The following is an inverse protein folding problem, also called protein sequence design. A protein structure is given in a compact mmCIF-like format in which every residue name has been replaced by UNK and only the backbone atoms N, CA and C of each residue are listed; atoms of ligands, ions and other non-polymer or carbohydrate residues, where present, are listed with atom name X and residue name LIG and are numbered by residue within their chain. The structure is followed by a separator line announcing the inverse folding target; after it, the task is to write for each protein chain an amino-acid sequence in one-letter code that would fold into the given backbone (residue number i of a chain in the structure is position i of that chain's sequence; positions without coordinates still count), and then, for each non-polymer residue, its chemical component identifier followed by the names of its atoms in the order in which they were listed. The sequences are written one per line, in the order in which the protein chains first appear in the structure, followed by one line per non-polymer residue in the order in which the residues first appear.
data_IF_353902852257
#
_entry.id   IF_353902852257
#
_cell.length_a   1.000
_cell.length_b   1.000
_cell.length_c   1.000
_cell.angle_alpha   90.00
_cell.angle_beta   90.00
_cell.angle_gamma   90.00
#
_symmetry.space_group_name_H-M   'P 1'
#
loop_
_entity.id
_entity.type
_entity.pdbx_description
1 polymer ?
#
# COMPACT_ATOMS: atom_id res chain seq x y z
N UNK A 1 -42.67 18.02 27.05
CA UNK A 1 -41.84 19.15 26.23
C UNK A 1 -41.03 19.76 27.18
N UNK A 2 -39.80 19.64 27.26
CA UNK A 2 -38.59 19.79 28.59
C UNK A 2 -38.03 20.59 27.64
N UNK A 3 -37.89 22.09 27.77
CA UNK A 3 -36.29 22.71 26.82
C UNK A 3 -34.88 22.40 27.65
N UNK A 4 -34.49 22.18 26.99
CA UNK A 4 -32.71 22.10 27.49
C UNK A 4 -31.94 23.21 27.41
N UNK A 5 -31.56 24.10 28.50
CA UNK A 5 -30.74 25.24 28.44
C UNK A 5 -29.76 24.98 28.04
N UNK A 6 -28.96 25.23 27.09
CA UNK A 6 -27.25 25.06 26.23
C UNK A 6 -26.86 26.49 27.21
N UNK A 7 -25.55 26.07 28.06
CA UNK A 7 -24.91 27.22 28.67
C UNK A 7 -23.30 27.62 27.75
N UNK A 8 -23.21 28.36 27.00
CA UNK A 8 -22.00 28.53 26.33
C UNK A 8 -20.29 28.31 27.13
N UNK A 9 -19.77 27.70 26.70
CA UNK A 9 -18.36 27.08 26.80
C UNK A 9 -17.56 28.91 26.29
N UNK A 10 -17.17 29.13 27.52
CA UNK A 10 -16.03 30.15 27.46
C UNK A 10 -14.59 29.84 27.19
N UNK A 11 -14.48 30.32 26.17
CA UNK A 11 -12.69 29.48 25.89
C UNK A 11 -11.61 30.90 26.33
N UNK A 12 -10.85 30.55 26.92
CA UNK A 12 -9.71 31.20 27.57
C UNK A 12 -8.45 31.41 26.68
N UNK A 13 -8.16 32.31 26.26
CA UNK A 13 -7.00 32.48 25.39
C UNK A 13 -6.02 32.73 26.13
N UNK A 14 -5.12 31.73 26.03
CA UNK A 14 -3.34 32.05 27.00
C UNK A 14 -3.06 32.32 25.42
N UNK A 15 -2.45 34.15 26.52
CA UNK A 15 -1.48 34.82 25.09
C UNK A 15 -0.18 33.95 24.82
N UNK A 16 0.67 34.21 23.58
CA UNK A 16 1.96 33.76 23.42
C UNK A 16 2.86 34.21 23.74
N UNK A 17 3.89 33.52 23.88
CA UNK A 17 5.65 33.63 24.32
C UNK A 17 6.18 33.56 23.00
N UNK A 18 6.69 34.93 22.88
CA UNK A 18 8.00 34.56 21.72
C UNK A 18 9.00 33.80 21.71
N UNK A 19 9.04 33.04 20.27
CA UNK A 19 10.22 31.75 20.53
C UNK A 19 11.31 32.08 20.23
N UNK A 20 12.48 31.58 21.40
CA UNK A 20 13.97 31.81 20.76
C UNK A 20 14.56 31.65 19.46
N UNK A 21 15.30 32.41 19.12
CA UNK A 21 16.17 31.36 17.84
C UNK A 21 17.20 30.82 18.28
N UNK A 22 16.88 29.18 17.35
CA UNK A 22 18.04 28.51 17.53
C UNK A 22 19.20 28.88 16.44
N UNK A 23 20.43 28.69 17.06
CA UNK A 23 21.33 28.84 16.34
C UNK A 23 21.24 27.89 14.98
N UNK A 24 22.32 28.28 13.90
CA UNK A 24 22.48 27.09 12.62
C UNK A 24 23.52 26.11 13.24
N UNK A 25 23.09 25.08 13.03
CA UNK A 25 23.47 23.59 12.29
C UNK A 25 24.35 23.27 11.25
N UNK A 26 25.42 22.91 11.26
CA UNK A 26 26.28 23.12 10.31
C UNK A 26 25.45 21.50 9.30
N UNK A 27 25.65 21.79 7.86
CA UNK A 27 24.77 20.30 7.00
C UNK A 27 26.00 19.69 7.47
N UNK A 28 25.08 18.47 7.66
CA UNK A 28 25.55 17.46 7.65
C UNK A 28 25.41 16.31 6.30
N UNK A 29 26.02 16.19 5.38
CA UNK A 29 26.04 15.55 4.06
C UNK A 29 25.25 13.58 4.46
N UNK A 30 24.17 13.81 4.67
CA UNK A 30 23.08 12.37 5.06
C UNK A 30 23.72 11.36 3.73
N UNK A 31 24.12 10.84 4.96
CA UNK A 31 24.77 9.25 3.95
C UNK A 31 23.14 8.43 3.06
N UNK A 32 23.37 8.48 2.06
CA UNK A 32 22.23 7.75 1.27
C UNK A 32 21.46 6.52 2.21
N UNK A 33 20.20 6.54 2.64
CA UNK A 33 19.43 5.46 4.12
C UNK A 33 19.04 4.16 2.82
N UNK A 34 19.38 3.97 1.64
CA UNK A 34 18.79 3.06 0.38
C UNK A 34 18.99 1.63 0.56
N UNK A 35 19.89 1.03 1.02
CA UNK A 35 20.46 -0.27 1.70
C UNK A 35 19.38 -1.07 2.62
N UNK A 36 18.96 -0.59 3.83
CA UNK A 36 18.27 -1.43 4.54
C UNK A 36 16.91 -1.41 4.62
N UNK A 37 16.33 -0.57 3.88
CA UNK A 37 15.36 0.21 3.32
C UNK A 37 14.44 -1.10 2.00
N UNK A 38 14.97 -1.48 1.47
CA UNK A 38 15.20 -2.08 0.20
C UNK A 38 14.50 -3.89 0.64
N UNK A 39 15.51 -4.13 1.79
CA UNK A 39 15.04 -5.74 2.03
C UNK A 39 14.10 -5.81 3.47
N UNK A 40 13.18 -4.78 3.52
CA UNK A 40 11.86 -4.72 4.56
C UNK A 40 11.10 -4.92 3.40
N UNK A 41 11.00 -3.97 2.16
CA UNK A 41 9.69 -4.04 1.73
C UNK A 41 9.53 -5.36 0.98
N UNK A 42 10.21 -6.26 0.54
CA UNK A 42 9.98 -7.73 0.05
C UNK A 42 9.35 -8.87 1.22
N UNK A 43 10.09 -8.31 2.30
CA UNK A 43 9.09 -9.31 3.55
C UNK A 43 8.29 -8.87 3.76
N UNK A 44 7.43 -7.43 3.42
CA UNK A 44 6.16 -7.15 3.50
C UNK A 44 5.11 -7.78 2.47
N UNK A 45 6.05 -7.42 0.92
CA UNK A 45 5.02 -8.04 0.12
C UNK A 45 4.17 -9.46 0.31
N UNK A 46 5.91 -10.22 0.73
CA UNK A 46 5.57 -11.71 0.82
C UNK A 46 4.56 -11.81 2.12
N UNK A 47 4.75 -11.33 2.96
CA UNK A 47 3.60 -11.30 4.43
C UNK A 47 2.61 -10.73 4.32
N UNK A 48 2.30 -10.19 3.41
CA UNK A 48 0.84 -9.23 2.58
C UNK A 48 -0.23 -10.10 1.82
N UNK A 49 0.88 -10.62 0.72
CA UNK A 49 1.05 -11.61 -0.19
C UNK A 49 0.24 -13.08 0.43
N UNK A 50 1.10 -13.43 1.29
CA UNK A 50 0.77 -14.82 2.14
C UNK A 50 -0.33 -14.81 2.89
N UNK A 51 -0.64 -13.73 3.59
CA UNK A 51 -2.40 -13.56 4.37
C UNK A 51 -3.28 -13.08 3.05
N UNK A 52 -2.87 -12.97 1.85
CA UNK A 52 -4.58 -12.93 1.06
C UNK A 52 -4.12 -14.27 0.75
N UNK A 53 -3.25 -14.97 0.33
CA UNK A 53 -2.85 -16.24 -0.51
C UNK A 53 -4.12 -17.29 0.96
N UNK A 54 -3.65 -17.27 2.18
CA UNK A 54 -4.26 -18.13 2.97
C UNK A 54 -5.81 -17.92 3.22
N UNK A 55 -6.09 -16.12 3.32
CA UNK A 55 -7.63 -16.10 3.55
C UNK A 55 -8.55 -16.69 1.83
N UNK A 56 -7.75 -16.57 1.00
CA UNK A 56 -8.11 -17.04 -0.35
C UNK A 56 -8.88 -18.50 -0.09
N UNK A 57 -7.59 -19.53 0.36
CA UNK A 57 -7.55 -21.11 0.32
C UNK A 57 -8.69 -21.08 1.11
N UNK A 58 -8.87 -20.69 2.30
CA UNK A 58 -9.95 -20.85 3.24
C UNK A 58 -11.41 -20.34 2.79
N UNK A 59 -11.49 -19.06 2.08
CA UNK A 59 -12.87 -19.33 1.40
C UNK A 59 -13.15 -19.57 0.30
N UNK A 60 -12.44 -20.30 -0.94
CA UNK A 60 -13.14 -20.77 -1.80
C UNK A 60 -12.87 -22.37 -1.98
N UNK A 61 -11.74 -22.65 -1.79
CA UNK A 61 -11.29 -24.10 -1.32
C UNK A 61 -11.88 -24.83 -0.45
N UNK A 62 -12.39 -24.42 0.62
CA UNK A 62 -12.79 -25.34 2.45
C UNK A 62 -11.88 -26.04 2.65
N UNK A 63 -10.22 -25.93 1.80
CA UNK A 63 -8.82 -26.66 2.09
C UNK A 63 -8.09 -26.19 3.62
N UNK A 64 -8.97 -25.51 4.43
CA UNK A 64 -8.36 -25.12 5.32
C UNK A 64 -9.58 -24.52 6.70
N UNK A 65 -9.15 -25.02 7.72
CA UNK A 65 -10.01 -24.06 8.80
C UNK A 65 -10.07 -22.46 9.30
N UNK A 66 -10.94 -22.44 10.17
CA UNK A 66 -11.14 -20.91 10.36
C UNK A 66 -9.68 -21.07 11.35
N UNK A 67 -9.39 -21.67 12.16
CA UNK A 67 -8.41 -21.70 12.88
C UNK A 67 -6.89 -21.91 12.46
N UNK A 68 -6.98 -22.73 11.90
CA UNK A 68 -5.38 -22.82 11.01
C UNK A 68 -5.33 -21.72 9.88
N UNK A 69 -6.35 -20.90 8.99
CA UNK A 69 -6.05 -19.94 8.22
C UNK A 69 -5.81 -18.63 9.18
N UNK A 70 -6.10 -18.47 10.48
CA UNK A 70 -5.58 -17.54 11.55
C UNK A 70 -4.66 -17.34 12.31
N UNK A 71 -4.07 -18.82 12.33
CA UNK A 71 -2.88 -19.39 12.89
C UNK A 71 -1.98 -18.77 11.63
N UNK A 72 -1.95 -18.72 10.37
CA UNK A 72 -0.83 -18.83 9.45
C UNK A 72 -1.05 -17.19 8.72
N UNK A 73 -2.26 -16.72 8.99
CA UNK A 73 -2.39 -15.16 8.52
C UNK A 73 -1.28 -14.43 9.92
N UNK A 74 -1.45 -14.88 11.16
CA UNK A 74 -1.08 -14.49 12.05
C UNK A 74 0.51 -14.21 12.16
N UNK A 75 1.13 -15.80 11.85
CA UNK A 75 2.21 -15.79 11.36
C UNK A 75 2.82 -15.15 10.18
N UNK A 76 1.95 -15.09 9.61
CA UNK A 76 2.78 -14.39 8.28
C UNK A 76 3.00 -12.74 8.74
N UNK A 77 1.71 -12.36 9.36
CA UNK A 77 2.00 -10.96 9.78
C UNK A 77 2.66 -10.61 11.13
N UNK A 78 2.82 -11.31 12.02
CA UNK A 78 3.74 -11.04 13.02
C UNK A 78 5.15 -10.87 12.33
N UNK A 79 5.13 -12.41 11.34
CA UNK A 79 6.98 -12.39 10.28
C UNK A 79 7.58 -10.89 10.53
N UNK A 80 6.18 -9.83 9.57
CA UNK A 80 6.84 -8.59 9.16
C UNK A 80 5.93 -7.64 9.71
N UNK A 81 5.50 -7.84 11.44
CA UNK A 81 5.39 -6.70 12.11
C UNK A 81 6.07 -5.91 12.69
N UNK A 82 7.29 -5.69 12.55
CA UNK A 82 8.37 -4.55 13.09
C UNK A 82 7.71 -3.77 11.96
N UNK A 83 8.11 -4.03 10.43
CA UNK A 83 8.17 -3.34 9.25
C UNK A 83 6.88 -2.75 9.01
N UNK A 84 5.83 -3.53 8.89
CA UNK A 84 4.95 -3.07 8.97
C UNK A 84 4.18 -2.01 9.67
N UNK A 85 4.55 -1.85 11.15
CA UNK A 85 4.61 -0.61 11.80
C UNK A 85 5.25 0.33 11.52
N UNK A 86 6.37 0.25 11.09
CA UNK A 86 7.11 1.20 10.92
C UNK A 86 7.32 1.88 9.22
N UNK A 87 6.24 1.12 8.43
CA UNK A 87 5.51 1.68 7.49
C UNK A 87 4.46 2.30 7.36
N UNK A 88 3.43 1.69 8.53
CA UNK A 88 2.01 2.72 9.06
C UNK A 88 2.45 3.81 9.70
N UNK A 89 3.43 3.54 10.66
CA UNK A 89 4.58 5.13 11.23
C UNK A 89 4.47 5.97 10.15
N UNK A 90 4.71 5.84 9.06
CA UNK A 90 5.27 6.92 7.80
C UNK A 90 3.98 7.60 7.27
N UNK A 91 3.04 7.14 7.25
CA UNK A 91 1.33 7.10 6.69
C UNK A 91 1.07 8.99 7.20
N UNK A 92 0.85 9.67 6.72
CA UNK A 92 0.76 10.87 7.09
C UNK A 92 -0.64 11.17 7.26
N UNK A 93 -1.47 10.30 7.09
CA UNK A 93 -3.27 10.36 7.39
C UNK A 93 -2.76 9.99 8.76
N UNK A 94 -2.97 10.40 10.08
CA UNK A 94 -2.77 10.20 11.28
C UNK A 94 -3.98 9.07 11.54
N UNK A 95 -4.99 9.28 10.94
CA UNK A 95 -6.06 8.41 11.29
C UNK A 95 -5.74 7.06 11.01
N UNK A 96 -5.48 6.96 9.70
CA UNK A 96 -5.52 5.63 8.87
C UNK A 96 -4.25 4.93 9.47
N UNK A 97 -3.34 5.55 9.98
CA UNK A 97 -2.32 5.38 11.01
C UNK A 97 -2.91 4.48 12.19
N UNK A 98 -3.22 5.29 12.99
CA UNK A 98 -3.91 4.63 14.00
C UNK A 98 -4.51 3.71 13.92
N UNK A 99 -5.75 3.76 12.98
CA UNK A 99 -6.47 2.29 12.63
C UNK A 99 -5.91 0.99 12.19
N UNK A 100 -4.42 1.03 11.48
CA UNK A 100 -4.31 0.14 10.96
C UNK A 100 -3.48 -0.15 11.93
N UNK A 101 -2.23 -0.07 13.10
CA UNK A 101 -2.07 0.01 13.57
C UNK A 101 -2.76 -0.66 14.79
N UNK A 102 -3.77 -1.02 15.12
CA UNK A 102 -4.66 -0.91 16.26
C UNK A 102 -5.29 -2.88 15.55
N UNK A 103 -5.60 -2.44 14.22
CA UNK A 103 -6.06 -3.63 13.59
C UNK A 103 -4.61 -4.61 13.96
N UNK A 104 -3.58 -4.44 12.86
CA UNK A 104 -2.45 -5.34 13.03
C UNK A 104 -2.37 -5.80 14.70
N UNK A 105 -2.85 -5.34 15.66
CA UNK A 105 -1.38 -5.13 16.69
C UNK A 105 -3.28 -6.20 17.72
N UNK A 106 -4.19 -5.42 17.52
CA UNK A 106 -5.58 -6.30 18.09
C UNK A 106 -6.08 -8.07 17.13
N UNK A 107 -5.34 -8.33 16.33
CA UNK A 107 -5.63 -9.71 15.49
C UNK A 107 -4.87 -10.55 16.13
N UNK A 108 -4.14 -10.48 16.66
CA UNK A 108 -3.25 -11.35 17.88
C UNK A 108 -4.29 -11.84 18.84
N UNK A 109 -5.46 -11.31 19.20
CA UNK A 109 -6.33 -11.66 20.16
C UNK A 109 -7.57 -12.40 19.52
N UNK A 110 -7.40 -12.27 18.13
CA UNK A 110 -9.01 -12.55 17.28
C UNK A 110 -9.78 -13.72 18.33
N UNK A 111 -9.13 -14.53 18.07
CA UNK A 111 -9.44 -15.73 18.31
C UNK A 111 -9.95 -16.03 19.95
N UNK A 112 -9.86 -15.29 21.13
CA UNK A 112 -9.97 -14.74 22.67
C UNK A 112 -11.25 -14.20 22.57
N UNK A 113 -11.63 -13.16 21.64
CA UNK A 113 -12.32 -12.09 21.61
C UNK A 113 -13.78 -12.60 22.31
N UNK A 114 -14.59 -11.97 22.92
CA UNK A 114 -16.01 -12.30 22.84
C UNK A 114 -17.02 -12.19 21.66
N UNK A 115 -17.85 -12.43 21.25
CA UNK A 115 -18.89 -12.95 20.06
C UNK A 115 -18.49 -10.80 19.86
N UNK A 116 -19.40 -9.99 20.50
CA UNK A 116 -19.68 -8.90 20.41
C UNK A 116 -18.22 -8.07 20.30
N UNK A 117 -17.13 -8.25 21.16
CA UNK A 117 -15.81 -7.70 20.84
C UNK A 117 -15.46 -7.88 19.10
N UNK A 118 -15.87 -9.60 18.49
CA UNK A 118 -15.37 -10.05 17.47
C UNK A 118 -16.44 -8.75 16.16
N UNK A 119 -17.24 -8.76 16.67
CA UNK A 119 -18.45 -7.97 15.33
C UNK A 119 -17.55 -6.47 15.69
N UNK A 120 -17.36 -5.43 16.86
CA UNK A 120 -16.78 -4.71 17.06
C UNK A 120 -15.42 -4.09 16.03
N UNK A 121 -14.52 -5.24 16.19
CA UNK A 121 -13.13 -5.69 15.72
C UNK A 121 -13.32 -5.56 14.21
N UNK A 122 -14.40 -6.45 13.94
CA UNK A 122 -14.88 -6.62 12.30
C UNK A 122 -15.14 -5.27 11.49
N UNK A 123 -16.09 -4.53 12.24
CA UNK A 123 -16.83 -3.27 11.37
C UNK A 123 -15.70 -2.24 11.92
N UNK A 124 -14.78 -1.68 12.60
CA UNK A 124 -13.53 -0.86 12.92
C UNK A 124 -12.56 -1.33 11.77
N UNK A 125 -11.89 -2.28 11.91
CA UNK A 125 -10.88 -2.93 10.72
C UNK A 125 -11.79 -2.76 9.17
N UNK A 126 -12.43 -3.42 8.62
CA UNK A 126 -13.88 -2.95 7.45
C UNK A 126 -13.55 -1.55 7.37
N UNK A 127 -14.08 -0.13 8.42
CA UNK A 127 -13.89 0.83 8.13
C UNK A 127 -12.73 1.46 8.12
N UNK A 128 -11.60 0.95 8.73
CA UNK A 128 -10.05 1.27 8.55
C UNK A 128 -9.76 1.04 6.78
N UNK A 129 -9.87 0.02 6.05
CA UNK A 129 -9.63 -0.56 4.81
C UNK A 129 -10.34 0.26 3.82
N UNK A 130 -11.70 0.47 3.86
CA UNK A 130 -13.01 1.34 3.39
C UNK A 130 -12.24 2.91 3.42
N UNK A 131 -11.94 3.44 4.01
CA UNK A 131 -11.26 4.59 4.28
C UNK A 131 -10.56 4.81 3.52
N UNK A 132 -9.57 4.47 3.93
CA UNK A 132 -8.25 3.98 2.84
C UNK A 132 -8.36 4.35 1.42
N UNK A 133 -8.83 3.26 1.32
CA UNK A 133 -9.68 3.28 0.09
C UNK A 133 -10.17 4.56 -0.21
N UNK A 134 -10.92 5.31 -0.15
CA UNK A 134 -11.92 6.50 -0.12
C UNK A 134 -10.69 7.40 -0.17
N UNK A 135 -9.91 7.48 0.40
CA UNK A 135 -8.68 8.56 0.39
C UNK A 135 -8.03 8.40 -0.72
N UNK A 136 -7.27 7.17 -1.14
CA UNK A 136 -6.81 7.33 -2.47
C UNK A 136 -7.48 7.48 -3.94
N UNK A 137 -8.65 7.88 -3.39
CA UNK A 137 -9.01 8.35 -4.79
C UNK A 137 -9.73 9.95 -4.96
N UNK A 138 -8.65 10.86 -3.92
CA UNK A 138 -9.29 11.84 -3.09
C UNK A 138 -7.89 13.00 -3.06
N UNK A 139 -7.19 12.27 -2.50
CA UNK A 139 -5.50 12.82 -2.73
C UNK A 139 -5.11 13.02 -3.73
N UNK A 140 -3.74 14.01 -3.82
CA UNK A 140 -3.53 14.41 -5.19
C UNK A 140 -2.04 13.90 -4.85
N UNK A 141 -1.51 14.03 -3.51
CA UNK A 141 0.39 13.57 -3.81
C UNK A 141 0.67 12.04 -3.65
N UNK A 142 1.63 11.61 -4.69
CA UNK A 142 1.80 10.40 -4.76
C UNK A 142 2.47 9.26 -3.50
N UNK A 143 2.74 10.17 -2.66
CA UNK A 143 3.53 9.92 -1.45
C UNK A 143 2.54 9.20 -0.08
N UNK A 144 1.59 10.18 -0.50
CA UNK A 144 0.15 9.76 0.87
C UNK A 144 -0.70 9.21 -0.18
N UNK A 145 -0.54 8.53 -1.44
CA UNK A 145 -1.39 7.52 -2.28
C UNK A 145 -0.18 5.96 -1.88
N UNK A 146 0.81 6.42 -1.79
CA UNK A 146 1.27 5.06 -1.55
C UNK A 146 1.25 4.67 0.25
N UNK A 147 1.02 5.79 1.03
CA UNK A 147 1.11 5.26 2.19
C UNK A 147 -0.55 4.69 2.64
N UNK A 148 -1.60 5.56 1.79
CA UNK A 148 -2.94 4.83 1.89
C UNK A 148 -3.11 3.38 0.65
N UNK A 149 -2.27 3.14 -0.04
CA UNK A 149 -2.17 2.03 -0.54
C UNK A 149 -2.01 0.70 0.00
N UNK A 150 -0.71 1.22 0.57
CA UNK A 150 0.08 0.22 2.08
C UNK A 150 -0.60 -0.22 2.72
N UNK A 151 -1.71 1.02 3.51
CA UNK A 151 -2.27 0.48 4.62
C UNK A 151 -3.65 -0.27 4.75
N UNK A 152 -4.35 0.44 3.32
CA UNK A 152 -5.38 -0.72 2.91
C UNK A 152 -4.45 -1.89 2.80
N UNK A 153 -4.12 -2.31 2.17
CA UNK A 153 -3.55 -4.06 1.59
C UNK A 153 -3.19 -4.47 2.82
N UNK A 154 -1.96 -3.75 3.70
CA UNK A 154 -1.81 -4.64 5.21
C UNK A 154 -3.25 -4.90 5.30
N UNK A 155 -4.32 -3.94 6.44
CA UNK A 155 -5.23 -4.05 6.73
C UNK A 155 -6.13 -5.19 6.40
N UNK A 156 -6.24 -5.23 5.16
CA UNK A 156 -7.62 -5.70 3.67
C UNK A 156 -7.65 -7.37 4.39
N UNK A 157 -6.33 -8.16 4.65
CA UNK A 157 -6.47 -9.46 5.04
C UNK A 157 -6.83 -9.62 6.51
N UNK A 158 -6.84 -9.08 7.34
CA UNK A 158 -6.84 -8.86 8.57
C UNK A 158 -8.61 -8.54 8.60
N UNK A 159 -9.22 -7.14 7.96
CA UNK A 159 -10.70 -7.03 8.32
C UNK A 159 -11.18 -8.23 7.02
N UNK A 160 -10.72 -8.84 6.48
CA UNK A 160 -11.82 -9.91 5.70
C UNK A 160 -11.28 -11.62 6.62
N UNK A 161 -10.80 -11.37 7.69
CA UNK A 161 -10.78 -12.86 8.50
C UNK A 161 -11.61 -12.32 9.82
N UNK A 162 -11.45 -10.87 10.01
CA UNK A 162 -12.15 -10.42 11.36
C UNK A 162 -13.71 -10.66 10.81
N UNK A 163 -14.14 -9.82 9.78
CA UNK A 163 -15.65 -10.12 9.16
C UNK A 163 -15.85 -12.06 9.24
N UNK A 164 -15.29 -13.05 8.49
CA UNK A 164 -15.53 -13.88 9.08
C UNK A 164 -15.57 -14.79 10.08
N UNK A 165 -14.32 -14.11 11.30
CA UNK A 165 -14.87 -14.94 12.52
C UNK A 165 -16.15 -14.06 13.02
N UNK A 166 -16.64 -12.77 12.76
CA UNK A 166 -17.93 -12.15 13.15
C UNK A 166 -19.08 -12.64 12.69
N UNK A 167 -18.88 -13.95 11.70
CA UNK A 167 -19.64 -14.14 10.91
C UNK A 167 -20.38 -13.49 9.77
N UNK A 168 -19.74 -12.07 9.86
CA UNK A 168 -20.32 -11.48 8.10
C UNK A 168 -19.71 -11.73 7.10
N UNK A 169 -19.96 -11.50 5.87
CA UNK A 169 -20.01 -11.28 4.57
C UNK A 169 -19.07 -10.94 4.46
N UNK A 170 -18.00 -10.75 3.48
CA UNK A 170 -16.79 -10.56 3.27
C UNK A 170 -17.04 -9.97 1.91
N UNK A 171 -17.66 -10.84 0.76
CA UNK A 171 -17.65 -10.74 -0.63
C UNK A 171 -17.95 -8.53 -0.89
N UNK A 172 -18.64 -7.75 -0.03
CA UNK A 172 -18.65 -6.33 -0.52
C UNK A 172 -16.94 -5.74 -0.09
N UNK A 173 -16.52 -6.49 0.92
CA UNK A 173 -15.05 -5.55 1.11
C UNK A 173 -13.67 -6.55 0.26
N UNK A 174 -14.03 -7.62 0.00
CA UNK A 174 -13.36 -8.28 -1.24
C UNK A 174 -13.04 -7.20 -2.57
N UNK A 175 -14.54 -6.85 -2.65
CA UNK A 175 -14.64 -6.28 -3.95
C UNK A 175 -14.02 -4.81 -3.65
N UNK A 176 -14.16 -4.22 -2.71
CA UNK A 176 -13.66 -2.64 -2.44
C UNK A 176 -12.21 -2.88 -2.38
N UNK A 177 -11.92 -4.00 -1.38
CA UNK A 177 -10.08 -3.70 -1.89
C UNK A 177 -9.68 -4.00 -3.06
N UNK A 178 -10.09 -4.99 -4.19
CA UNK A 178 -10.09 -4.63 -5.32
C UNK A 178 -10.19 -3.40 -6.40
N UNK A 179 -11.21 -2.40 -5.84
CA UNK A 179 -11.20 -1.43 -6.51
C UNK A 179 -9.87 -0.43 -6.04
N UNK A 180 -10.01 -1.02 -4.52
CA UNK A 180 -8.72 0.56 -3.57
C UNK A 180 -7.09 -0.36 -4.46
N UNK A 181 -7.07 -1.60 -4.84
CA UNK A 181 -5.57 -1.45 -5.32
C UNK A 181 -5.60 -1.42 -7.18
N UNK A 182 -6.82 -1.21 -7.95
CA UNK A 182 -6.85 -1.06 -8.93
C UNK A 182 -6.44 0.20 -8.74
N UNK A 183 -7.03 1.57 -8.24
CA UNK A 183 -6.82 2.89 -7.87
C UNK A 183 -5.52 2.84 -7.44
N UNK A 184 -4.90 2.43 -6.55
CA UNK A 184 -3.88 2.27 -5.92
C UNK A 184 -2.84 2.24 -7.38
N UNK A 185 -2.32 0.91 -7.99
CA UNK A 185 -1.90 0.96 -9.07
C UNK A 185 -1.77 2.29 -10.30
N UNK A 186 -3.25 2.38 -10.73
CA UNK A 186 -3.14 3.97 -11.60
C UNK A 186 -2.76 5.04 -11.08
N UNK A 187 -2.67 5.14 -9.94
CA UNK A 187 -2.16 6.38 -9.05
C UNK A 187 -0.79 6.60 -9.04
N UNK A 188 0.08 5.42 -8.89
CA UNK A 188 1.29 5.24 -8.74
C UNK A 188 1.99 4.73 -9.90
N UNK A 189 1.24 4.84 -10.98
CA UNK A 189 1.69 4.79 -12.36
C UNK A 189 3.08 5.52 -12.60
N UNK A 190 4.15 4.97 -13.61
CA UNK A 190 5.35 5.69 -13.60
C UNK A 190 5.29 5.89 -14.61
N UNK A 191 5.89 7.46 -15.29
CA UNK A 191 6.36 7.76 -17.00
C UNK A 191 7.51 6.56 -16.82
N UNK A 192 8.02 6.84 -18.36
CA UNK A 192 9.30 6.28 -18.80
C UNK A 192 9.21 6.91 -19.86
N UNK A 193 10.81 7.54 -19.71
CA UNK A 193 11.86 7.89 -20.63
C UNK A 193 12.29 6.94 -21.91
N UNK A 194 12.66 7.21 -23.29
CA UNK A 194 12.91 6.40 -24.13
C UNK A 194 13.72 7.22 -24.56
N UNK A 195 15.24 6.35 -24.87
CA UNK A 195 16.57 6.94 -25.46
C UNK A 195 16.76 5.86 -26.35
N UNK A 196 17.03 6.84 -27.65
CA UNK A 196 16.95 5.74 -28.98
C UNK A 196 18.37 6.10 -29.25
N UNK A 197 18.71 4.93 -29.40
CA UNK A 197 20.52 4.59 -29.67
C UNK A 197 20.38 4.41 -31.32
N UNK A 198 21.06 5.14 -31.94
CA UNK A 198 21.50 4.33 -33.63
C UNK A 198 22.36 3.24 -33.47
N UNK A 199 21.94 2.22 -33.75
CA UNK A 199 23.35 1.23 -34.42
C UNK A 199 23.25 1.48 -35.98
N UNK A 200 24.06 1.78 -36.29
CA UNK A 200 24.48 2.11 -38.07
C UNK A 200 24.19 0.92 -38.92
N UNK A 201 23.50 -0.19 -38.67
CA UNK A 201 23.14 -0.77 -39.63
C UNK A 201 22.30 -0.92 -40.19
N UNK A 202 22.52 -1.47 -41.68
CA UNK A 202 21.62 -0.74 -42.97
C UNK A 202 20.02 -1.64 -42.44
N UNK A 203 19.80 -2.36 -41.59
CA UNK A 203 18.54 -2.71 -41.61
C UNK A 203 17.69 -1.72 -40.50
N UNK A 204 18.16 -1.04 -40.13
CA UNK A 204 17.39 0.46 -39.08
C UNK A 204 16.96 -0.29 -38.43
N UNK A 205 17.28 -1.47 -37.21
CA UNK A 205 17.18 -1.62 -35.76
C UNK A 205 18.34 -0.56 -34.85
N UNK A 206 17.46 0.15 -33.87
CA UNK A 206 17.78 0.72 -32.78
C UNK A 206 17.35 0.13 -31.35
N UNK A 207 18.50 0.62 -30.61
CA UNK A 207 18.74 0.13 -29.13
C UNK A 207 17.95 0.72 -28.41
N UNK A 208 16.71 0.79 -27.59
CA UNK A 208 16.18 1.61 -27.18
C UNK A 208 16.39 1.72 -25.82
N UNK A 209 16.64 2.08 -24.90
CA UNK A 209 17.50 2.49 -23.19
C UNK A 209 16.12 2.74 -22.35
N UNK A 210 15.44 2.18 -21.81
CA UNK A 210 13.72 2.62 -21.36
C UNK A 210 14.18 2.47 -19.48
N UNK A 211 13.81 3.69 -19.51
CA UNK A 211 14.47 3.85 -18.21
C UNK A 211 13.02 4.70 -16.99
N UNK A 212 11.85 3.88 -16.68
CA UNK A 212 10.94 4.13 -15.61
C UNK A 212 11.40 4.87 -13.91
N UNK A 213 10.57 5.69 -13.72
CA UNK A 213 11.10 6.75 -13.08
C UNK A 213 9.66 6.86 -11.76
N UNK A 214 9.75 5.98 -10.86
CA UNK A 214 8.56 5.92 -9.52
C UNK A 214 9.02 7.27 -8.77
N UNK A 215 7.63 7.41 -8.00
CA UNK A 215 7.46 8.94 -7.26
C UNK A 215 8.61 9.22 -5.90
N UNK A 216 9.28 7.93 -5.54
CA UNK A 216 9.69 7.79 -4.66
C UNK A 216 11.39 8.07 -5.35
N UNK A 217 11.28 8.36 -6.57
CA UNK A 217 12.81 8.46 -7.12
C UNK A 217 13.38 6.94 -7.59
N UNK A 218 13.26 5.76 -7.24
CA UNK A 218 13.54 4.49 -7.68
C UNK A 218 13.08 4.22 -9.25
N UNK A 219 14.40 3.51 -9.74
CA UNK A 219 14.33 3.72 -11.39
C UNK A 219 14.47 1.99 -11.64
N UNK A 220 14.04 1.48 -12.88
CA UNK A 220 14.12 0.46 -13.34
C UNK A 220 14.15 0.56 -14.86
N UNK A 221 15.21 -0.20 -15.21
CA UNK A 221 15.74 0.07 -16.99
C UNK A 221 15.77 -1.55 -17.25
N UNK A 222 15.33 -1.27 -18.81
CA UNK A 222 15.26 -2.20 -19.54
C UNK A 222 15.62 -1.61 -20.92
N UNK A 223 16.33 -2.66 -21.78
CA UNK A 223 16.67 -2.60 -23.31
C UNK A 223 15.49 -3.72 -24.38
N UNK A 224 15.33 -2.66 -25.55
CA UNK A 224 14.44 -3.18 -26.39
C UNK A 224 15.31 -3.16 -27.97
N UNK A 225 15.12 -3.93 -28.51
CA UNK A 225 15.75 -3.99 -30.03
C UNK A 225 14.19 -3.21 -30.81
N UNK A 226 14.05 -2.00 -31.71
CA UNK A 226 12.95 -1.97 -32.10
C UNK A 226 13.41 -1.83 -34.24
N UNK A 227 12.76 -2.09 -35.14
CA UNK A 227 13.44 -1.65 -36.44
C UNK A 227 12.13 -0.59 -36.29
N UNK A 228 12.87 0.49 -36.77
CA UNK A 228 12.17 2.06 -37.34
C UNK A 228 12.89 2.51 -38.68
N UNK A 229 11.53 2.31 -39.61
CA UNK A 229 11.96 2.53 -41.30
C UNK A 229 11.34 3.61 -41.28
N UNK A 230 11.86 5.18 -41.05
CA UNK A 230 12.17 6.32 -41.08
C UNK A 230 9.98 6.66 -40.33
N UNK A 231 10.14 8.28 -40.91
CA UNK A 231 8.65 8.45 -40.30
C UNK A 231 8.04 8.25 -38.93
N UNK A 232 7.15 8.87 -38.01
CA UNK A 232 7.41 9.09 -36.67
C UNK A 232 7.87 8.14 -35.76
N UNK A 233 8.48 8.24 -34.89
CA UNK A 233 9.07 7.30 -33.96
C UNK A 233 7.91 6.34 -33.09
N UNK A 234 8.42 5.26 -33.55
CA UNK A 234 7.25 4.27 -33.04
C UNK A 234 7.30 3.81 -31.66
N UNK A 235 5.78 3.65 -31.42
CA UNK A 235 5.30 3.49 -29.57
C UNK A 235 5.75 2.12 -29.62
N UNK A 236 6.31 2.31 -28.10
CA UNK A 236 6.71 0.93 -27.44
C UNK A 236 5.67 0.73 -26.99
N UNK A 237 5.38 -0.72 -26.85
CA UNK A 237 4.35 -1.20 -26.06
C UNK A 237 4.59 -1.92 -24.71
N UNK A 238 3.83 -1.78 -24.25
CA UNK A 238 4.17 -1.56 -22.75
C UNK A 238 4.96 -2.71 -22.11
N UNK A 239 3.96 -3.95 -22.55
CA UNK A 239 4.57 -5.26 -22.34
C UNK A 239 6.32 -5.89 -22.65
N UNK A 240 6.97 -4.83 -23.58
CA UNK A 240 8.15 -4.37 -23.85
C UNK A 240 8.81 -3.88 -22.81
N UNK A 241 8.30 -3.00 -21.93
CA UNK A 241 9.41 -2.36 -20.66
C UNK A 241 8.39 -2.74 -19.15
N UNK A 242 7.70 -3.84 -18.59
CA UNK A 242 6.78 -3.79 -18.09
C UNK A 242 7.86 -4.50 -16.55
N UNK A 243 9.21 -4.82 -16.99
CA UNK A 243 9.89 -5.22 -16.00
C UNK A 243 10.38 -3.78 -15.72
N UNK A 244 10.63 -2.51 -16.36
CA UNK A 244 11.36 -1.79 -15.65
C UNK A 244 10.14 -0.69 -15.37
N UNK A 245 9.09 -0.68 -15.10
CA UNK A 245 8.04 -0.58 -14.66
C UNK A 245 8.07 -1.20 -12.52
N UNK A 246 8.33 -2.52 -13.12
CA UNK A 246 8.10 -3.61 -12.06
C UNK A 246 9.35 -2.56 -11.02
N UNK A 247 10.33 -3.08 -11.60
CA UNK A 247 11.95 -2.52 -11.00
C UNK A 247 11.42 -1.18 -10.85
N UNK A 248 11.44 0.01 -10.98
CA UNK A 248 10.94 1.34 -9.84
C UNK A 248 9.86 1.47 -8.92
N UNK A 249 9.07 0.46 -9.34
CA UNK A 249 7.89 0.47 -8.41
C UNK A 249 7.80 -0.85 -6.97
N UNK A 250 9.03 -1.49 -7.14
CA UNK A 250 9.40 -2.14 -6.40
C UNK A 250 9.08 -1.99 -4.88
N UNK A 251 9.25 -0.80 -4.47
CA UNK A 251 9.78 -0.35 -3.01
C UNK A 251 8.44 0.73 -2.64
N UNK A 252 7.17 0.30 -3.21
CA UNK A 252 5.85 1.31 -3.24
C UNK A 252 4.63 -0.28 -3.22
N UNK A 253 3.83 0.56 -2.53
CA UNK A 253 2.33 -0.12 -2.35
C UNK A 253 2.15 -0.57 -3.73
N UNK A 254 2.51 -0.30 -5.08
CA UNK A 254 2.16 -0.79 -6.26
C UNK A 254 2.32 -2.45 -5.82
N UNK A 255 3.00 -2.83 -6.00
CA UNK A 255 3.33 -4.78 -5.47
C UNK A 255 2.45 -5.21 -4.64
N UNK A 256 2.55 -4.29 -3.58
CA UNK A 256 1.49 -4.82 -2.33
C UNK A 256 -0.21 -4.96 -3.26
N UNK A 257 -0.65 -3.71 -3.83
CA UNK A 257 -2.11 -3.75 -4.67
C UNK A 257 -1.93 -4.75 -5.78
N UNK A 258 -0.87 -4.81 -6.44
CA UNK A 258 -1.24 -5.76 -7.30
C UNK A 258 -1.39 -7.25 -7.36
N UNK A 259 -0.57 -7.64 -5.96
CA UNK A 259 -0.82 -8.72 -5.22
C UNK A 259 -2.00 -9.00 -4.97
N UNK A 260 -2.75 -8.33 -4.41
CA UNK A 260 -3.65 -8.30 -3.13
C UNK A 260 -4.88 -8.36 -4.44
N UNK A 261 -5.00 -7.92 -5.49
CA UNK A 261 -5.72 -7.71 -6.47
C UNK A 261 -5.89 -8.93 -7.16
N UNK A 262 -4.23 -9.11 -7.40
CA UNK A 262 -4.41 -11.10 -8.22
C UNK A 262 -5.04 -11.72 -7.56
N UNK A 263 -4.81 -11.78 -6.29
CA UNK A 263 -4.98 -13.22 -5.42
C UNK A 263 -6.66 -13.00 -5.05
N UNK A 264 -7.49 -11.76 -4.64
CA UNK A 264 -8.70 -11.59 -4.69
C UNK A 264 -9.32 -12.25 -6.15
N UNK A 265 -8.58 -11.75 -7.05
CA UNK A 265 -9.17 -11.96 -8.52
C UNK A 265 -9.57 -13.57 -8.83
N UNK A 266 -8.48 -14.35 -8.37
CA UNK A 266 -7.83 -15.59 -9.27
C UNK A 266 -9.26 -16.49 -8.64
#
# INVERSE_FOLDING_TARGET
MAAAVVAPLSASAAQAAPPDRPRHSTVGESTPAGSEQAASWGQIIEAVGTAYSIYKKYSDDGGMTLEEATTQILGAIDGAKSEIIAHIDAVAVAEIRACAKTAVLNYADIGSMSPDTKQAFALSTTSCAVRAETLIGTVSDQAAIDQLGFAMNAVGPVALMARTHAGFSTAELAATLVDGSEATMERLATDCTFDWQVDDNPNHYYIVYITCTAYNGDKGHTTVWRRWVSGPEPTIPSQLYASAVEDALVNTSYELAKTARQVLLS
#
